data_IF_709357793051
#
_entry.id   IF_709357793051
#
_cell.length_a   1.000
_cell.length_b   1.000
_cell.length_c   1.000
_cell.angle_alpha   90.00
_cell.angle_beta   90.00
_cell.angle_gamma   90.00
#
_symmetry.space_group_name_H-M   'P 1'
#
loop_
_entity.id
_entity.type
_entity.pdbx_description
1 polymer ?
#
# COMPACT_ATOMS: atom_id res chain seq x y z
N UNK A 1 -7.51 -8.51 1.21
CA UNK A 1 -7.85 -7.45 1.62
C UNK A 1 -6.75 -7.09 3.07
N UNK A 2 -6.24 -5.95 2.84
CA UNK A 2 -4.89 -5.82 3.85
C UNK A 2 -5.75 -5.84 5.41
N UNK A 3 -4.35 -6.47 6.30
CA UNK A 3 -4.24 -6.44 7.45
C UNK A 3 -4.42 -4.99 8.25
N UNK A 4 -4.79 -5.15 9.22
CA UNK A 4 -5.57 -3.95 9.75
C UNK A 4 -4.65 -2.59 9.96
N UNK A 5 -4.34 -1.59 8.64
CA UNK A 5 -3.11 -0.63 9.08
C UNK A 5 -2.66 -0.12 10.17
N UNK A 6 -3.83 0.17 10.81
CA UNK A 6 -3.41 1.13 11.74
C UNK A 6 -3.51 -0.19 13.44
N UNK A 7 -2.89 -1.41 12.92
CA UNK A 7 -2.32 -2.28 14.65
C UNK A 7 -1.58 -1.41 15.64
N UNK A 8 -1.63 -1.48 16.52
CA UNK A 8 -1.25 -1.19 17.33
C UNK A 8 0.47 -1.32 17.57
N UNK A 9 1.69 -0.41 17.73
CA UNK A 9 1.44 0.91 17.93
C UNK A 9 0.90 1.73 16.57
N UNK A 10 0.29 2.27 16.82
CA UNK A 10 -0.72 3.18 15.87
C UNK A 10 0.76 3.83 14.86
N UNK A 11 0.01 3.79 13.76
CA UNK A 11 1.12 5.39 12.71
C UNK A 11 1.09 6.18 12.85
N UNK A 12 1.44 7.30 13.41
CA UNK A 12 1.82 8.58 13.34
C UNK A 12 1.50 9.51 11.98
N UNK A 13 1.70 8.97 10.96
CA UNK A 13 0.97 9.12 9.45
C UNK A 13 0.33 8.11 9.00
N UNK A 14 -0.30 8.44 8.96
CA UNK A 14 -1.21 7.43 7.29
C UNK A 14 -1.32 8.26 6.39
N UNK A 15 -0.94 7.91 5.07
CA UNK A 15 -0.79 7.99 3.98
C UNK A 15 -2.25 7.04 2.78
N UNK A 16 -2.90 7.69 2.63
CA UNK A 16 -3.95 6.88 1.58
C UNK A 16 -4.02 7.66 0.08
N UNK A 17 -3.45 6.75 -0.60
CA UNK A 17 -3.62 6.68 -1.59
C UNK A 17 -4.43 6.38 -2.76
N UNK A 18 -5.03 7.00 -3.60
CA UNK A 18 -6.21 6.52 -4.40
C UNK A 18 -5.33 6.25 -5.78
N UNK A 19 -5.83 4.79 -6.33
CA UNK A 19 -5.35 4.18 -7.43
C UNK A 19 -5.87 3.03 -8.10
N UNK A 20 -5.37 3.47 -9.50
CA UNK A 20 -6.67 2.25 -10.41
C UNK A 20 -5.53 1.02 -10.22
N UNK A 21 -6.42 0.02 -9.87
CA UNK A 21 -6.14 -1.50 -10.43
C UNK A 21 -4.36 -1.64 -11.15
N UNK A 22 -4.33 -0.98 -12.51
CA UNK A 22 -3.69 -0.63 -13.44
C UNK A 22 -2.35 -0.41 -13.40
N UNK A 23 -2.21 0.49 -12.05
CA UNK A 23 -0.84 1.22 -12.02
C UNK A 23 0.01 0.99 -10.79
N UNK A 24 0.20 -0.14 -11.27
CA UNK A 24 0.94 -1.25 -10.04
C UNK A 24 2.42 -0.88 -10.34
N UNK A 25 3.03 0.10 -11.67
CA UNK A 25 4.54 0.33 -11.70
C UNK A 25 4.18 1.96 -10.56
N UNK A 26 3.37 2.60 -10.71
CA UNK A 26 2.93 4.06 -10.01
C UNK A 26 3.18 3.10 -8.55
N UNK A 27 2.45 2.18 -7.98
CA UNK A 27 2.67 1.88 -6.42
C UNK A 27 3.81 1.56 -6.32
N UNK A 28 4.81 1.37 -7.18
CA UNK A 28 5.84 0.58 -6.86
C UNK A 28 6.53 2.17 -6.82
N UNK A 29 6.64 2.66 -7.36
CA UNK A 29 7.41 4.18 -7.62
C UNK A 29 7.44 5.05 -6.12
N UNK A 30 5.87 5.18 -6.05
CA UNK A 30 6.00 5.32 -4.56
C UNK A 30 6.40 4.78 -3.50
N UNK A 31 6.59 3.46 -3.54
CA UNK A 31 7.14 2.83 -2.09
C UNK A 31 8.60 2.93 -2.31
N UNK A 32 8.92 3.00 -3.55
CA UNK A 32 10.18 3.17 -3.84
C UNK A 32 10.93 4.56 -3.43
N UNK A 33 10.54 5.27 -3.30
CA UNK A 33 10.24 6.93 -2.97
C UNK A 33 10.08 7.15 -1.60
N UNK A 34 8.84 8.45 -1.49
CA UNK A 34 8.53 9.23 -0.73
C UNK A 34 7.42 8.21 0.32
N UNK A 35 6.72 7.03 -0.02
CA UNK A 35 5.87 6.38 0.63
C UNK A 35 6.07 5.00 1.11
N UNK A 36 7.13 5.15 0.94
CA UNK A 36 8.29 3.49 1.76
C UNK A 36 8.16 4.04 3.14
N UNK A 37 8.97 2.93 4.14
CA UNK A 37 9.14 3.23 5.42
C UNK A 37 10.83 4.39 5.37
N UNK A 38 10.49 5.69 6.09
CA UNK A 38 11.51 6.69 6.38
C UNK A 38 11.50 7.02 7.40
N UNK A 39 12.93 6.62 7.69
CA UNK A 39 13.76 6.98 8.73
C UNK A 39 14.38 5.92 9.85
N UNK A 40 15.29 6.46 10.91
CA UNK A 40 16.17 5.41 11.52
C UNK A 40 15.16 4.94 13.08
N UNK A 41 16.03 4.46 13.67
CA UNK A 41 15.16 4.28 14.93
C UNK A 41 15.08 5.05 15.94
N UNK A 42 13.85 5.32 16.21
CA UNK A 42 13.23 6.22 17.06
C UNK A 42 12.33 7.32 15.97
N UNK A 43 12.36 7.07 14.68
CA UNK A 43 11.43 8.08 14.06
C UNK A 43 9.97 7.73 14.18
N UNK A 44 9.16 8.74 14.26
CA UNK A 44 7.57 8.50 14.39
C UNK A 44 7.18 7.32 13.34
N UNK A 45 6.46 6.37 13.12
CA UNK A 45 6.14 5.26 11.93
C UNK A 45 5.01 5.93 11.54
N UNK A 46 5.17 5.72 10.10
CA UNK A 46 4.69 6.27 8.55
C UNK A 46 4.28 5.36 8.37
N UNK A 47 2.88 4.75 7.95
CA UNK A 47 1.96 3.94 6.52
C UNK A 47 1.67 4.76 5.72
N UNK A 48 1.89 4.04 4.59
CA UNK A 48 0.98 4.29 3.12
C UNK A 48 0.26 3.33 2.93
N UNK A 49 -0.95 3.15 2.46
CA UNK A 49 -1.74 2.24 1.88
C UNK A 49 -2.78 3.02 0.70
N UNK A 50 -2.64 2.23 -0.50
CA UNK A 50 -3.06 2.03 -1.66
C UNK A 50 -4.89 1.41 -1.49
N UNK A 51 -5.52 3.05 -1.83
CA UNK A 51 -6.68 2.49 -2.15
C UNK A 51 -7.50 2.41 -3.65
N UNK A 52 -7.34 1.42 -3.82
CA UNK A 52 -8.20 1.06 -4.94
C UNK A 52 -9.51 0.26 -5.84
N UNK A 53 -10.37 0.59 -6.50
CA UNK A 53 -11.43 0.34 -7.30
C UNK A 53 -11.50 -0.92 -7.79
N UNK A 54 -12.29 -1.01 -8.20
CA UNK A 54 -12.51 -2.77 -8.57
C UNK A 54 -11.60 -3.26 -9.96
N UNK A 55 -11.33 -3.97 -9.38
CA UNK A 55 -10.21 -4.48 -11.02
C UNK A 55 -11.06 -5.15 -12.34
N UNK A 56 -10.71 -4.87 -13.44
CA UNK A 56 -11.35 -4.90 -14.45
C UNK A 56 -11.61 -6.31 -15.21
N UNK A 57 -10.90 -7.00 -14.63
CA UNK A 57 -10.68 -8.68 -15.05
C UNK A 57 -10.73 -9.59 -13.91
N UNK A 58 -10.59 -11.01 -14.06
CA UNK A 58 -9.94 -11.65 -13.18
C UNK A 58 -8.31 -12.14 -13.75
N UNK A 59 -7.82 -11.52 -14.51
CA UNK A 59 -6.40 -11.47 -14.48
C UNK A 59 -5.95 -10.13 -13.35
N UNK A 60 -6.17 -9.05 -14.03
CA UNK A 60 -6.45 -8.14 -13.01
C UNK A 60 -6.28 -8.07 -11.40
N UNK A 61 -7.10 -8.75 -11.10
CA UNK A 61 -7.52 -9.56 -9.90
C UNK A 61 -6.29 -9.81 -9.06
N UNK A 62 -6.31 -11.32 -10.01
CA UNK A 62 -5.05 -11.86 -9.75
C UNK A 62 -3.54 -11.28 -9.59
N UNK A 63 -3.36 -10.49 -10.53
CA UNK A 63 -2.13 -9.74 -10.31
C UNK A 63 -2.08 -8.72 -8.73
N UNK A 64 -3.05 -8.36 -8.88
CA UNK A 64 -3.38 -7.19 -7.48
C UNK A 64 -3.51 -8.00 -6.35
N UNK A 65 -4.45 -9.46 -6.00
CA UNK A 65 -3.82 -10.20 -5.16
C UNK A 65 -2.44 -10.66 -4.63
N UNK A 66 -1.43 -11.30 -5.87
CA UNK A 66 0.23 -11.26 -5.67
C UNK A 66 0.72 -9.98 -5.41
N UNK A 67 0.66 -8.53 -5.69
CA UNK A 67 0.87 -7.64 -5.16
C UNK A 67 0.83 -7.42 -3.60
N UNK A 68 -0.49 -7.43 -3.28
CA UNK A 68 -1.38 -7.76 -1.73
C UNK A 68 -0.43 -8.16 -1.10
N UNK A 69 -0.47 -9.57 -1.61
CA UNK A 69 0.55 -11.19 -0.71
C UNK A 69 1.65 -10.20 -0.09
N UNK A 70 2.42 -9.51 -1.52
CA UNK A 70 3.75 -9.11 -1.18
C UNK A 70 4.20 -7.61 -0.15
N UNK A 71 3.30 -7.07 -0.55
CA UNK A 71 2.87 -5.75 0.33
C UNK A 71 2.28 -5.22 0.99
N UNK A 72 1.09 -5.79 1.49
CA UNK A 72 0.09 -6.08 2.31
C UNK A 72 -0.22 -4.42 2.80
N UNK A 73 -0.38 -3.43 1.66
CA UNK A 73 -0.50 -2.20 1.56
C UNK A 73 -1.92 -1.66 0.75
N UNK A 74 -2.23 -2.58 -0.06
CA UNK A 74 -3.58 -2.27 -0.71
C UNK A 74 -5.21 -2.68 -0.44
N UNK A 75 -5.77 -2.04 -0.16
CA UNK A 75 -7.22 -2.00 -0.14
C UNK A 75 -8.27 -2.11 -0.96
#
# INVERSE_FOLDING_TARGET
>A
LSPAPCSPPAPFLLILVPSAPSHAARRLAVRDTWGGPWGGPGSPKTRTVFVLGVPPSPSAQRELLGEWRRHGDVL
#
